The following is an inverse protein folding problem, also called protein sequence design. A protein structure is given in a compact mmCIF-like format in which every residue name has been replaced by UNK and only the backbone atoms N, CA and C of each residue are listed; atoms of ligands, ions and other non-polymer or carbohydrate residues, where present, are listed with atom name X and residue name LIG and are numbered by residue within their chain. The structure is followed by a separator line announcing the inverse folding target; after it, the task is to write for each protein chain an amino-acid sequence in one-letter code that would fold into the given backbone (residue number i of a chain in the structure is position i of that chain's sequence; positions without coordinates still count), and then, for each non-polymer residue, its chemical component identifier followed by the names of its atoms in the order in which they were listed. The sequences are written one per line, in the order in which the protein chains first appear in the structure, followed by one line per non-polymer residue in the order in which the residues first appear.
data_IF_444429775275
#
_entry.id   IF_444429775275
#
_cell.length_a   1.000
_cell.length_b   1.000
_cell.length_c   1.000
_cell.angle_alpha   90.00
_cell.angle_beta   90.00
_cell.angle_gamma   90.00
#
_symmetry.space_group_name_H-M   'P 1'
#
loop_
_entity.id
_entity.type
_entity.pdbx_description
1 polymer ?
#
# COMPACT_ATOMS: atom_id res chain seq x y z
N UNK A 1 -22.13 34.82 13.02
CA UNK A 1 -21.74 35.88 14.16
C UNK A 1 -20.44 35.89 13.90
N UNK A 2 -19.84 36.59 13.41
CA UNK A 2 -18.22 37.03 13.17
C UNK A 2 -18.16 37.45 14.44
N UNK A 3 -17.04 37.37 15.18
CA UNK A 3 -15.75 37.77 15.93
C UNK A 3 -14.81 37.11 16.44
N UNK A 4 -13.62 37.35 15.33
CA UNK A 4 -12.54 38.62 16.09
C UNK A 4 -11.62 37.88 16.55
N UNK A 5 -10.49 37.75 16.13
CA UNK A 5 -8.94 37.37 16.01
C UNK A 5 -9.07 38.52 17.52
N UNK A 6 -8.25 37.55 18.71
CA UNK A 6 -7.23 37.97 19.30
C UNK A 6 -5.79 37.29 19.47
N UNK A 7 -5.01 37.40 18.56
CA UNK A 7 -3.76 37.11 19.54
C UNK A 7 -2.87 37.44 20.34
N UNK A 8 -2.81 36.59 21.61
CA UNK A 8 -1.49 36.51 22.56
C UNK A 8 -0.29 35.79 22.21
N UNK A 9 0.78 36.28 21.84
CA UNK A 9 1.93 35.84 21.61
C UNK A 9 2.22 35.65 23.30
N UNK A 10 2.67 34.41 23.52
CA UNK A 10 3.52 33.90 24.69
C UNK A 10 4.93 33.20 23.61
N UNK A 11 6.30 33.86 23.89
CA UNK A 11 7.03 33.11 23.49
C UNK A 11 7.95 32.89 25.08
N UNK A 12 7.87 31.50 25.08
CA UNK A 12 9.33 31.38 25.83
C UNK A 12 9.60 29.68 26.40
N UNK A 13 10.51 29.34 24.89
CA UNK A 13 11.48 28.15 25.54
C UNK A 13 10.86 26.75 26.00
N UNK A 14 10.72 25.70 25.39
CA UNK A 14 11.32 24.29 25.42
C UNK A 14 11.69 23.68 24.55
N UNK A 15 12.51 23.87 22.92
CA UNK A 15 12.97 22.95 21.98
C UNK A 15 13.23 21.27 23.34
N UNK A 16 12.80 21.02 24.02
CA UNK A 16 13.29 19.58 24.01
C UNK A 16 13.06 19.18 22.89
N UNK A 17 14.73 19.07 22.48
CA UNK A 17 15.32 18.21 21.39
C UNK A 17 15.09 16.80 21.87
N UNK A 18 14.13 16.32 22.03
CA UNK A 18 13.89 14.18 21.94
C UNK A 18 15.01 14.08 21.11
N UNK A 19 15.86 13.50 21.75
CA UNK A 19 17.57 13.31 21.27
C UNK A 19 16.22 11.68 20.69
N UNK A 20 15.89 11.41 19.76
CA UNK A 20 15.27 9.84 19.22
C UNK A 20 16.06 8.37 19.55
N UNK A 21 16.21 7.97 20.85
CA UNK A 21 17.12 6.85 21.78
C UNK A 21 16.69 6.04 21.02
N UNK A 22 18.10 5.69 20.26
CA UNK A 22 17.12 3.96 19.50
C UNK A 22 16.49 2.95 20.15
N UNK A 23 15.64 2.64 19.74
CA UNK A 23 14.77 1.29 20.65
C UNK A 23 16.15 -0.05 20.85
N UNK A 24 15.42 -0.06 21.94
CA UNK A 24 16.55 -1.56 22.72
C UNK A 24 16.43 -2.47 21.79
N UNK A 25 17.20 -3.54 22.18
CA UNK A 25 16.05 -4.91 21.93
C UNK A 25 15.26 -5.77 22.50
N UNK A 26 14.98 -5.25 24.12
CA UNK A 26 13.92 -5.96 24.92
C UNK A 26 12.78 -4.49 24.81
N UNK A 27 13.05 -3.47 24.08
CA UNK A 27 11.70 -2.27 23.79
C UNK A 27 11.35 -3.06 22.26
N UNK A 28 12.11 -3.30 21.66
CA UNK A 28 11.53 -4.14 20.43
C UNK A 28 11.08 -5.48 20.69
N UNK A 29 11.50 -6.00 21.14
CA UNK A 29 10.54 -7.48 21.66
C UNK A 29 9.28 -7.20 22.52
N UNK A 30 9.55 -6.04 23.41
CA UNK A 30 7.93 -6.40 24.10
C UNK A 30 6.95 -5.46 22.92
N UNK A 31 7.71 -4.61 22.34
CA UNK A 31 6.60 -3.61 21.54
C UNK A 31 6.00 -5.11 20.07
N UNK A 32 7.20 -6.39 19.94
CA UNK A 32 6.87 -7.22 19.21
C UNK A 32 5.69 -8.61 19.70
N UNK A 33 5.48 -8.52 21.07
CA UNK A 33 4.26 -8.99 21.75
C UNK A 33 3.10 -8.80 22.16
N UNK A 34 3.12 -6.71 22.35
CA UNK A 34 2.39 -6.60 22.31
C UNK A 34 1.63 -6.25 20.28
N UNK A 35 2.12 -6.16 19.59
CA UNK A 35 1.60 -6.53 18.43
C UNK A 35 0.66 -7.49 18.50
N UNK A 36 1.50 -8.77 18.17
CA UNK A 36 0.78 -10.01 18.50
C UNK A 36 -0.09 -10.18 19.36
N UNK A 37 -0.40 -9.33 20.70
CA UNK A 37 -1.65 -9.51 21.34
C UNK A 37 -2.55 -8.55 20.68
N UNK A 38 -2.49 -7.44 20.28
CA UNK A 38 -3.38 -6.89 19.70
C UNK A 38 -4.19 -7.79 17.92
N UNK A 39 -2.98 -8.01 17.62
CA UNK A 39 -3.72 -8.86 16.17
C UNK A 39 -4.83 -10.12 17.43
N UNK A 40 -4.47 -10.76 18.29
CA UNK A 40 -4.80 -12.10 18.80
C UNK A 40 -6.29 -10.96 19.47
N UNK A 41 -6.45 -10.27 19.78
CA UNK A 41 -7.51 -9.19 20.42
C UNK A 41 -8.44 -9.14 18.98
N UNK A 42 -8.23 -8.15 18.17
CA UNK A 42 -8.77 -8.00 16.86
C UNK A 42 -9.28 -9.02 16.16
N UNK A 43 -8.47 -10.33 16.15
CA UNK A 43 -9.14 -11.64 15.20
C UNK A 43 -10.63 -11.85 16.18
N UNK A 44 -9.84 -11.99 17.49
CA UNK A 44 -11.53 -12.34 18.19
C UNK A 44 -12.79 -11.63 18.23
N UNK A 45 -12.42 -9.93 17.96
CA UNK A 45 -13.35 -9.67 17.44
C UNK A 45 -14.31 -9.59 16.17
N UNK A 46 -13.84 -10.29 15.48
CA UNK A 46 -14.07 -11.44 14.01
C UNK A 46 -14.78 -11.95 14.16
N UNK A 47 -14.44 -12.97 15.43
CA UNK A 47 -15.67 -14.02 16.21
C UNK A 47 -17.44 -13.61 15.83
N UNK A 48 -17.98 -12.66 15.99
CA UNK A 48 -19.02 -12.43 16.25
C UNK A 48 -19.44 -11.84 14.45
N UNK A 49 -18.27 -11.98 13.86
CA UNK A 49 -19.05 -12.06 12.24
C UNK A 49 -19.49 -13.43 11.57
N UNK A 50 -20.08 -13.33 10.35
CA UNK A 50 -19.99 -14.45 9.60
C UNK A 50 -19.96 -14.33 7.95
N UNK A 51 -19.18 -15.15 7.33
CA UNK A 51 -19.16 -15.47 6.16
C UNK A 51 -18.02 -14.22 5.70
N UNK A 52 -18.61 -13.51 4.00
CA UNK A 52 -17.34 -12.87 3.85
C UNK A 52 -16.70 -11.78 4.30
N UNK A 53 -18.17 -11.18 5.85
CA UNK A 53 -18.00 -9.95 6.74
C UNK A 53 -16.54 -10.54 7.83
N UNK A 54 -16.44 -11.66 8.40
CA UNK A 54 -15.54 -12.28 9.13
C UNK A 54 -14.48 -12.64 8.16
N UNK A 55 -14.42 -13.34 6.92
CA UNK A 55 -13.15 -13.10 6.30
C UNK A 55 -12.45 -11.92 5.80
N UNK A 56 -13.01 -10.55 5.28
CA UNK A 56 -12.39 -9.40 5.47
C UNK A 56 -11.75 -8.97 6.82
N UNK A 57 -13.07 -8.97 8.36
CA UNK A 57 -11.95 -8.77 9.06
C UNK A 57 -10.85 -9.26 9.71
N UNK A 58 -10.69 -10.26 9.32
CA UNK A 58 -9.63 -11.50 9.64
C UNK A 58 -8.45 -11.13 8.52
N UNK A 59 -8.85 -10.63 7.53
CA UNK A 59 -7.41 -10.01 6.53
C UNK A 59 -7.17 -8.40 6.68
N UNK A 60 -8.10 -7.76 7.58
CA UNK A 60 -7.70 -6.26 8.19
C UNK A 60 -6.69 -6.20 9.17
N UNK A 61 -7.41 -7.51 9.83
CA UNK A 61 -6.74 -7.69 11.44
C UNK A 61 -4.73 -8.33 10.94
N UNK A 62 -5.01 -9.06 10.16
CA UNK A 62 -3.73 -9.61 10.12
C UNK A 62 -2.72 -9.02 9.00
N UNK A 63 -3.24 -8.27 8.26
CA UNK A 63 -2.77 -6.71 7.14
C UNK A 63 -2.19 -6.02 8.17
N UNK A 64 -2.64 -5.45 9.51
CA UNK A 64 -2.51 -4.17 10.12
C UNK A 64 -1.41 -5.42 11.13
N UNK A 65 -1.40 -6.28 11.68
CA UNK A 65 -0.43 -7.03 12.28
C UNK A 65 0.78 -6.97 11.37
N UNK A 66 0.78 -7.60 9.88
CA UNK A 66 2.20 -7.19 9.52
C UNK A 66 2.59 -5.72 9.20
N UNK A 67 1.76 -4.83 8.91
CA UNK A 67 2.07 -3.12 8.52
C UNK A 67 2.77 -3.17 10.60
N UNK A 68 2.29 -3.09 11.20
CA UNK A 68 3.21 -2.84 12.45
C UNK A 68 4.11 -3.51 12.44
N UNK A 69 4.25 -4.86 12.46
CA UNK A 69 5.69 -5.25 12.17
C UNK A 69 6.61 -5.04 11.46
N UNK A 70 6.39 -4.75 10.07
CA UNK A 70 7.16 -3.77 9.30
C UNK A 70 7.68 -2.68 9.78
N UNK A 71 6.71 -1.78 10.40
CA UNK A 71 7.09 -0.59 10.83
C UNK A 71 7.74 -0.62 12.16
N UNK A 72 8.11 -1.74 13.25
CA UNK A 72 8.38 -1.45 14.43
C UNK A 72 9.96 -1.87 13.95
N UNK A 73 10.07 -2.97 12.83
CA UNK A 73 11.70 -3.17 12.22
C UNK A 73 11.85 -2.35 11.73
N UNK A 74 11.35 -1.07 10.80
CA UNK A 74 11.64 -0.10 10.32
C UNK A 74 12.01 1.67 11.39
N UNK A 75 11.65 1.37 12.59
CA UNK A 75 11.60 2.03 13.65
C UNK A 75 13.28 1.63 14.28
N UNK A 76 13.50 -0.16 14.47
CA UNK A 76 14.36 -0.45 15.48
C UNK A 76 15.28 -0.10 14.33
N UNK A 77 15.45 -0.84 13.10
CA UNK A 77 16.40 -0.89 12.16
C UNK A 77 16.05 0.35 10.84
N UNK A 78 16.17 1.65 11.17
CA UNK A 78 15.92 2.51 9.52
C UNK A 78 17.06 2.27 8.70
N UNK A 79 16.31 2.03 7.34
CA UNK A 79 16.94 1.59 5.98
C UNK A 79 16.16 2.06 4.98
N UNK A 80 16.42 2.33 3.56
CA UNK A 80 15.51 2.27 2.24
C UNK A 80 14.68 1.26 2.31
N UNK A 81 15.96 -0.26 2.66
CA UNK A 81 15.10 -1.48 2.46
C UNK A 81 13.73 -1.81 3.54
N UNK A 82 14.29 -1.24 5.01
CA UNK A 82 12.72 -1.81 5.76
C UNK A 82 11.74 -0.50 5.51
N UNK A 83 11.92 0.64 5.12
CA UNK A 83 10.87 1.62 4.68
C UNK A 83 10.07 0.72 3.14
N UNK A 84 10.83 0.40 2.67
CA UNK A 84 10.28 -0.08 1.17
C UNK A 84 9.68 -1.59 1.52
N UNK A 85 9.85 -1.85 2.76
CA UNK A 85 9.03 -3.40 3.32
C UNK A 85 7.74 -3.08 4.21
N UNK A 86 7.62 -1.52 4.72
CA UNK A 86 6.04 -0.76 5.17
C UNK A 86 5.76 -0.87 4.05
N UNK A 87 6.02 -0.19 3.13
CA UNK A 87 5.26 0.15 2.04
C UNK A 87 4.25 -1.02 1.27
N UNK A 88 5.43 -2.75 0.97
CA UNK A 88 4.69 -3.62 0.59
C UNK A 88 4.07 -4.45 1.23
N UNK A 89 4.21 -4.33 2.99
CA UNK A 89 3.42 -4.71 3.72
C UNK A 89 2.14 -3.97 3.94
N UNK A 90 2.14 -2.52 3.67
CA UNK A 90 0.92 -2.20 3.06
C UNK A 90 -0.55 -2.76 1.89
N UNK A 91 1.10 -2.76 0.89
CA UNK A 91 0.00 -2.59 -0.34
C UNK A 91 -0.50 -4.48 -0.47
N UNK A 92 0.25 -5.44 0.41
CA UNK A 92 0.05 -6.57 0.22
C UNK A 92 -1.34 -6.69 0.77
N UNK A 93 -1.48 -5.78 2.81
CA UNK A 93 -2.51 -5.75 3.03
C UNK A 93 -4.07 -4.97 2.75
N UNK A 94 -3.89 -3.96 2.11
CA UNK A 94 -4.91 -3.18 1.22
C UNK A 94 -5.40 -4.26 0.18
N UNK A 95 -4.64 -4.79 -0.66
CA UNK A 95 -4.83 -6.14 -1.77
C UNK A 95 -5.95 -7.38 -1.34
N UNK A 96 -4.94 -7.79 -0.02
CA UNK A 96 -5.98 -8.95 0.37
C UNK A 96 -7.47 -8.72 1.05
N UNK A 97 -7.46 -7.14 1.54
CA UNK A 97 -9.03 -6.62 1.95
C UNK A 97 -9.38 -6.62 0.61
N UNK A 98 -9.17 -5.80 -0.34
CA UNK A 98 -9.98 -5.82 -1.78
C UNK A 98 -10.19 -7.53 -2.35
N UNK A 99 -9.37 -7.97 -2.61
CA UNK A 99 -9.94 -9.86 -2.63
C UNK A 99 -11.17 -10.27 -2.19
N UNK A 100 -11.27 -9.96 -0.45
CA UNK A 100 -12.22 -10.44 0.38
C UNK A 100 -13.61 -9.28 -0.38
N UNK A 101 -12.84 -8.29 -0.46
CA UNK A 101 -14.10 -7.73 -0.55
C UNK A 101 -14.70 -7.84 -2.41
N UNK A 102 -13.68 -7.89 -3.21
CA UNK A 102 -14.62 -8.65 -4.27
C UNK A 102 -15.70 -9.86 -3.89
N UNK A 103 -15.09 -10.72 -3.18
CA UNK A 103 -16.35 -11.89 -3.04
C UNK A 103 -17.20 -11.97 -2.93
N UNK A 104 -17.94 -10.80 -2.28
CA UNK A 104 -19.03 -10.41 -2.65
C UNK A 104 -19.83 -10.09 -3.47
N UNK A 105 -18.91 -10.43 -4.79
CA UNK A 105 -19.18 -9.93 -6.02
C UNK A 105 -19.48 -11.14 -6.86
N UNK A 106 -20.28 -11.16 -8.16
CA UNK A 106 -20.59 -12.46 -9.00
C UNK A 106 -20.12 -12.12 -10.27
N UNK A 107 -19.68 -12.85 -11.05
CA UNK A 107 -19.56 -13.23 -12.29
C UNK A 107 -18.33 -12.31 -13.00
N UNK A 108 -18.75 -11.36 -14.11
CA UNK A 108 -17.70 -10.67 -14.59
C UNK A 108 -17.77 -9.42 -13.60
N UNK A 109 -18.54 -8.57 -12.22
CA UNK A 109 -18.33 -7.84 -11.74
C UNK A 109 -17.11 -7.94 -10.75
N UNK A 110 -17.25 -9.91 -9.99
CA UNK A 110 -16.46 -10.06 -9.52
C UNK A 110 -14.68 -10.11 -10.05
N UNK A 111 -14.76 -10.62 -11.21
CA UNK A 111 -13.34 -10.48 -12.25
C UNK A 111 -13.04 -8.98 -12.21
N UNK A 112 -13.85 -8.45 -12.58
CA UNK A 112 -13.75 -6.75 -12.73
C UNK A 112 -13.06 -6.14 -11.41
N UNK A 113 -13.21 -6.32 -10.53
CA UNK A 113 -13.30 -6.36 -9.42
C UNK A 113 -11.76 -6.64 -8.48
N UNK A 114 -11.24 -7.95 -8.85
CA UNK A 114 -10.14 -8.35 -8.50
C UNK A 114 -8.70 -7.81 -9.25
N UNK A 115 -9.96 -8.03 -11.16
CA UNK A 115 -8.03 -6.99 -11.97
C UNK A 115 -7.64 -5.56 -11.08
N UNK A 116 -8.59 -4.80 -10.73
CA UNK A 116 -8.68 -3.39 -10.71
C UNK A 116 -8.51 -3.44 -8.82
N UNK A 117 -8.00 -4.05 -8.05
CA UNK A 117 -7.25 -5.03 -6.91
C UNK A 117 -5.74 -5.00 -7.13
N UNK A 118 -5.81 -6.02 -8.35
CA UNK A 118 -5.02 -6.22 -8.20
C UNK A 118 -3.71 -5.09 -9.06
N UNK A 119 -4.52 -3.99 -9.40
CA UNK A 119 -3.80 -3.03 -10.66
C UNK A 119 -3.09 -1.84 -9.58
N UNK A 120 -4.19 -1.77 -8.59
CA UNK A 120 -3.74 -1.28 -7.45
C UNK A 120 -2.79 -1.75 -6.78
N UNK A 121 -2.61 -2.85 -5.98
CA UNK A 121 -1.86 -3.58 -5.63
C UNK A 121 -0.59 -3.62 -6.73
N UNK A 122 -0.41 -3.75 -7.86
CA UNK A 122 1.09 -3.34 -8.97
C UNK A 122 1.41 -2.00 -8.50
N UNK A 123 0.46 -1.13 -9.09
CA UNK A 123 0.57 0.35 -8.80
C UNK A 123 1.62 0.76 -7.38
N UNK A 124 0.92 0.65 -6.17
CA UNK A 124 1.44 0.62 -4.86
C UNK A 124 2.89 0.46 -4.57
N UNK A 125 3.18 -1.23 -5.39
CA UNK A 125 4.40 -1.55 -5.12
C UNK A 125 5.43 -1.30 -6.26
N UNK A 126 4.94 -1.06 -7.15
CA UNK A 126 5.99 -0.30 -8.48
C UNK A 126 6.01 1.26 -7.57
N UNK A 127 4.99 2.24 -6.99
CA UNK A 127 5.06 3.16 -6.56
C UNK A 127 6.28 3.11 -5.12
N UNK A 128 6.49 2.28 -4.52
CA UNK A 128 6.82 1.85 -3.81
C UNK A 128 8.71 1.43 -4.04
N UNK A 129 8.71 1.17 -4.87
CA UNK A 129 10.61 0.68 -5.64
C UNK A 129 10.67 1.83 -6.20
N UNK A 130 10.34 2.76 -6.82
CA UNK A 130 10.75 3.92 -6.96
C UNK A 130 10.78 4.72 -6.20
N UNK A 131 10.10 4.84 -4.96
CA UNK A 131 10.25 5.91 -3.62
C UNK A 131 11.95 5.06 -3.43
N UNK A 132 11.66 3.82 -3.28
CA UNK A 132 13.24 2.88 -2.78
C UNK A 132 14.52 3.99 -3.71
N UNK A 133 14.47 3.52 -4.65
CA UNK A 133 15.60 3.94 -5.66
C UNK A 133 15.56 5.33 -5.47
N UNK A 134 14.74 6.28 -5.07
CA UNK A 134 14.87 7.49 -5.26
C UNK A 134 15.60 8.24 -3.49
N UNK A 135 15.26 7.44 -2.65
CA UNK A 135 16.06 7.08 -1.11
C UNK A 135 17.14 6.31 -1.25
N UNK A 136 17.29 5.20 -1.57
CA UNK A 136 18.79 4.95 -1.56
C UNK A 136 19.53 5.64 -1.67
N UNK A 137 21.22 5.93 -0.60
CA UNK A 137 22.18 6.21 -0.91
C UNK A 137 22.94 6.16 -2.29
N UNK A 138 23.86 7.07 -2.49
CA UNK A 138 24.80 6.50 -3.93
C UNK A 138 25.69 7.88 -3.33
N UNK A 139 26.89 7.19 -4.30
CA UNK A 139 28.47 8.62 -3.52
C UNK A 139 28.47 8.86 -5.48
N UNK A 140 27.79 8.15 -6.49
CA UNK A 140 27.84 8.51 -7.88
C UNK A 140 26.49 9.16 -8.23
N UNK A 141 26.21 10.21 -8.15
CA UNK A 141 24.41 11.42 -8.07
C UNK A 141 24.46 10.99 -9.45
N UNK A 142 25.08 10.83 -11.03
CA UNK A 142 24.86 9.93 -12.37
C UNK A 142 24.52 8.50 -12.56
N UNK A 143 25.16 7.85 -11.57
CA UNK A 143 24.43 6.04 -11.72
C UNK A 143 23.59 6.22 -10.50
N UNK A 144 23.02 6.51 -10.13
CA UNK A 144 21.47 7.32 -9.15
C UNK A 144 20.07 7.29 -10.08
N UNK A 145 20.75 8.29 -10.77
CA UNK A 145 19.81 9.20 -11.58
C UNK A 145 19.16 8.06 -12.65
N UNK A 146 20.35 7.72 -13.43
CA UNK A 146 20.25 6.51 -14.14
C UNK A 146 19.12 5.35 -13.50
N UNK A 147 19.90 4.44 -12.28
CA UNK A 147 18.60 4.07 -11.85
C UNK A 147 17.61 4.52 -11.59
N UNK A 148 17.07 5.35 -11.04
CA UNK A 148 15.91 5.82 -10.72
C UNK A 148 15.27 6.35 -11.80
N UNK A 149 15.58 6.56 -12.98
CA UNK A 149 14.92 6.52 -14.42
C UNK A 149 14.72 4.93 -14.75
N UNK A 150 15.35 4.18 -14.79
CA UNK A 150 15.40 3.02 -14.73
C UNK A 150 14.23 1.91 -14.46
N UNK A 151 14.57 2.11 -13.22
CA UNK A 151 13.02 1.89 -11.80
C UNK A 151 11.78 2.53 -12.54
N UNK A 152 11.50 3.71 -13.16
CA UNK A 152 10.55 4.40 -13.05
C UNK A 152 9.68 4.17 -14.69
N UNK A 153 10.54 3.59 -15.27
CA UNK A 153 10.27 2.96 -16.67
C UNK A 153 9.59 1.77 -16.82
N UNK A 154 10.15 0.77 -16.22
CA UNK A 154 9.84 -0.59 -15.68
C UNK A 154 8.12 -0.34 -14.46
N UNK A 155 8.48 0.50 -13.72
CA UNK A 155 7.24 0.87 -12.86
C UNK A 155 5.72 1.37 -13.82
N UNK A 156 6.67 1.85 -14.95
CA UNK A 156 5.44 2.69 -15.52
C UNK A 156 5.04 0.95 -16.65
N UNK A 157 5.73 0.32 -16.92
CA UNK A 157 5.51 -0.46 -17.83
C UNK A 157 4.30 -1.24 -17.28
N UNK A 158 5.09 -1.58 -15.76
CA UNK A 158 4.12 -2.93 -15.20
C UNK A 158 2.90 -2.18 -14.58
N UNK A 159 2.70 -1.03 -14.43
CA UNK A 159 1.42 -0.61 -14.25
C UNK A 159 0.40 -0.32 -15.33
N UNK A 160 0.97 0.01 -16.52
CA UNK A 160 0.11 0.14 -17.77
C UNK A 160 -0.29 -1.26 -17.94
N UNK A 161 0.59 -2.41 -18.26
CA UNK A 161 0.00 -3.78 -17.94
C UNK A 161 -1.07 -3.98 -17.03
N UNK A 162 -0.79 -4.10 -16.04
CA UNK A 162 -1.59 -4.34 -15.11
C UNK A 162 -3.22 -3.59 -14.89
N UNK A 163 -3.31 -2.15 -15.63
CA UNK A 163 -4.38 -1.54 -15.89
C UNK A 163 -5.14 -1.69 -17.02
N UNK A 164 -3.86 -1.93 -18.09
CA UNK A 164 -4.81 -2.94 -19.48
C UNK A 164 -5.48 -3.90 -18.95
N UNK A 165 -4.76 -5.24 -18.48
CA UNK A 165 -5.56 -5.99 -18.12
C UNK A 165 -7.21 -5.48 -17.43
N UNK A 166 -6.96 -4.87 -16.62
CA UNK A 166 -8.01 -4.41 -15.65
C UNK A 166 -9.37 -4.00 -16.18
N UNK A 167 -8.84 -3.29 -17.89
CA UNK A 167 -9.59 -2.89 -18.52
C UNK A 167 -10.26 -3.69 -19.49
N UNK A 168 -9.27 -4.03 -19.99
CA UNK A 168 -10.15 -5.61 -21.17
C UNK A 168 -10.63 -6.27 -20.50
N UNK A 169 -10.60 -6.65 -18.84
CA UNK A 169 -11.23 -7.66 -18.20
C UNK A 169 -13.25 -6.74 -18.40
N UNK A 170 -13.21 -5.47 -18.20
CA UNK A 170 -14.28 -5.04 -18.45
C UNK A 170 -14.96 -4.82 -19.92
N UNK A 171 -13.68 -4.55 -21.10
CA UNK A 171 -14.30 -4.73 -22.62
C UNK A 171 -14.65 -6.06 -22.87
N UNK A 172 -14.27 -7.17 -21.99
CA UNK A 172 -14.53 -8.33 -22.28
C UNK A 172 -16.09 -8.63 -21.56
N UNK A 173 -17.19 -7.77 -21.19
CA UNK A 173 -17.95 -8.11 -20.74
C UNK A 173 -19.15 -7.36 -22.04
N UNK A 174 -18.64 -6.80 -22.79
CA UNK A 174 -19.18 -6.62 -24.08
C UNK A 174 -19.09 -7.41 -25.38
N UNK A 175 -19.73 -7.18 -26.32
CA UNK A 175 -19.96 -8.45 -27.92
C UNK A 175 -19.46 -7.57 -28.67
N UNK A 176 -19.47 -8.10 -29.97
CA UNK A 176 -18.68 -8.12 -31.58
C UNK A 176 -18.09 -6.64 -31.31
N UNK A 177 -18.00 -5.88 -32.29
CA UNK A 177 -18.14 -4.64 -32.93
C UNK A 177 -17.44 -3.79 -31.64
N UNK A 178 -18.42 -3.39 -30.53
CA UNK A 178 -18.19 -2.75 -29.78
C UNK A 178 -16.84 -3.09 -28.22
N UNK A 179 -16.71 -4.62 -28.38
CA UNK A 179 -16.03 -5.11 -27.86
C UNK A 179 -14.27 -5.15 -28.42
N UNK A 180 -14.27 -5.08 -29.82
CA UNK A 180 -13.08 -4.96 -30.26
C UNK A 180 -12.85 -3.92 -30.43
N UNK A 181 -14.08 -2.76 -30.62
CA UNK A 181 -12.77 -1.20 -30.33
C UNK A 181 -12.77 -0.96 -28.60
N UNK A 182 -13.20 -1.36 -28.33
CA UNK A 182 -13.25 -1.18 -26.42
C UNK A 182 -12.04 -1.81 -25.99
N UNK A 183 -11.23 -3.04 -26.38
CA UNK A 183 -9.88 -3.21 -26.54
C UNK A 183 -9.06 -2.59 -27.30
N UNK A 184 -8.87 -2.40 -28.61
CA UNK A 184 -8.16 -1.63 -29.27
C UNK A 184 -7.73 -0.10 -28.77
N UNK A 185 -8.82 0.66 -28.15
CA UNK A 185 -9.14 1.56 -27.44
C UNK A 185 -7.90 1.40 -26.33
N UNK A 186 -8.20 0.22 -25.42
CA UNK A 186 -7.55 0.27 -24.02
C UNK A 186 -6.33 -0.20 -24.50
N UNK A 187 -5.76 -1.09 -25.89
CA UNK A 187 -4.51 -0.81 -26.11
C UNK A 187 -3.64 0.20 -26.10
N UNK A 188 -4.15 1.15 -26.78
CA UNK A 188 -3.92 2.61 -27.53
C UNK A 188 -3.36 3.34 -26.39
N UNK A 189 -4.47 3.48 -25.18
CA UNK A 189 -4.45 4.10 -23.59
C UNK A 189 -3.36 3.56 -22.75
N UNK A 190 -3.25 2.02 -22.62
CA UNK A 190 -2.13 1.58 -21.74
C UNK A 190 -0.36 1.59 -22.88
N UNK A 191 -0.46 1.68 -24.22
CA UNK A 191 0.67 1.34 -25.17
C UNK A 191 1.11 -0.07 -24.70
N UNK A 192 0.20 -0.91 -25.08
CA UNK A 192 0.11 -2.33 -25.44
C UNK A 192 0.11 -3.21 -26.04
#
# INVERSE_FOLDING_TARGET
MKHARNLLAIVAATMLATSAMAMTSAEHSAAKDRISADYKVNKAKCDALKDNAKDICMKEAKGAENVAKAELQAQYKPSDKNTYKVAEARADADYAVAKEKCDDQTGDAKKICEKDAKAAHVTAKENAKVARAQAKPSDNAAKKDANVAEVKKEATEEKREAQYKAAKERCDTMSGDVKDKCVADAKRMYGQ
#
